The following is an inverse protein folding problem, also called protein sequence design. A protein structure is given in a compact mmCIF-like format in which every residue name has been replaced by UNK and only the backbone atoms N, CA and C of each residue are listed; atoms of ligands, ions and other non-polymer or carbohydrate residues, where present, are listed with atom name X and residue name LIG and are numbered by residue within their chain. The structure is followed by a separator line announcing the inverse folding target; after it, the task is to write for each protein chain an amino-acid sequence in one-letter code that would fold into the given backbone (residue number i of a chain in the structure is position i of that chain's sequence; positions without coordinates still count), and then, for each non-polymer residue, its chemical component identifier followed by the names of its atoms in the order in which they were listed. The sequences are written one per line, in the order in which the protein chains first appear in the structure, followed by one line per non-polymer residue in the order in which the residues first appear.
data_IF_603547655298
#
_entry.id   IF_603547655298
#
_cell.length_a   1.000
_cell.length_b   1.000
_cell.length_c   1.000
_cell.angle_alpha   90.00
_cell.angle_beta   90.00
_cell.angle_gamma   90.00
#
_symmetry.space_group_name_H-M   'P 1'
#
loop_
_entity.id
_entity.type
_entity.pdbx_description
1 polymer ?
#
# COMPACT_ATOMS: atom_id res chain seq x y z
N UNK A 1 -13.45 -1.31 18.70
CA UNK A 1 -13.14 -0.12 18.38
C UNK A 1 -13.42 0.35 16.90
N UNK A 2 -14.37 0.80 16.80
CA UNK A 2 -14.61 1.60 15.35
C UNK A 2 -13.49 1.97 14.94
N UNK A 3 -13.58 2.01 13.54
CA UNK A 3 -12.66 3.00 12.89
C UNK A 3 -13.54 4.66 12.99
N UNK A 4 -11.86 5.62 12.29
CA UNK A 4 -12.64 6.95 12.51
C UNK A 4 -13.63 7.01 11.53
N UNK A 5 -14.71 8.05 11.49
CA UNK A 5 -15.24 8.45 10.21
C UNK A 5 -14.50 9.38 9.36
N UNK A 6 -13.16 9.68 9.82
CA UNK A 6 -12.46 10.28 8.39
C UNK A 6 -11.86 9.22 7.75
N UNK A 7 -11.62 8.31 7.86
CA UNK A 7 -10.82 6.97 7.13
C UNK A 7 -11.33 7.28 5.80
N UNK A 8 -9.95 7.28 4.96
CA UNK A 8 -10.34 7.59 3.42
C UNK A 8 -9.56 6.68 2.39
N UNK A 9 -10.14 5.70 2.11
CA UNK A 9 -8.87 4.70 0.76
C UNK A 9 -9.23 5.63 -0.78
N UNK A 10 -7.73 5.79 -0.41
CA UNK A 10 -7.40 6.25 -2.18
C UNK A 10 -6.38 5.95 -2.83
N UNK A 11 -6.38 6.02 -4.06
CA UNK A 11 -4.76 5.84 -4.45
C UNK A 11 -3.45 6.70 -4.02
N UNK A 12 -2.90 6.10 -4.02
CA UNK A 12 -1.48 7.04 -3.97
C UNK A 12 -0.84 8.29 -4.40
N UNK A 13 -0.04 8.93 -4.20
CA UNK A 13 0.71 9.93 -4.70
C UNK A 13 1.47 9.86 -4.49
N UNK A 14 2.62 10.22 -4.81
CA UNK A 14 4.32 10.79 -4.60
C UNK A 14 4.47 11.17 -3.16
N UNK A 15 3.80 12.04 -2.78
CA UNK A 15 3.30 12.61 -0.90
C UNK A 15 3.64 11.49 -0.22
N UNK A 16 3.00 10.28 -0.85
CA UNK A 16 3.07 9.26 -0.13
C UNK A 16 4.18 8.07 -0.22
N UNK A 17 4.99 8.24 -0.55
CA UNK A 17 6.37 7.87 -1.16
C UNK A 17 6.55 7.15 1.01
N UNK A 18 7.44 7.66 1.31
CA UNK A 18 7.83 7.97 2.33
C UNK A 18 7.18 6.91 3.37
N UNK A 19 6.39 7.19 3.54
CA UNK A 19 5.21 6.30 4.23
C UNK A 19 4.63 4.69 3.53
N UNK A 20 4.86 4.57 2.29
CA UNK A 20 4.94 3.31 2.15
C UNK A 20 6.33 2.76 1.42
N UNK A 21 7.05 3.31 1.59
CA UNK A 21 8.40 2.57 1.99
C UNK A 21 8.74 2.03 3.27
N UNK A 22 7.99 2.86 4.21
CA UNK A 22 8.48 2.86 6.17
C UNK A 22 7.42 1.61 5.98
N UNK A 23 6.73 1.45 5.49
CA UNK A 23 5.39 -0.30 5.56
C UNK A 23 5.83 -1.55 5.12
N UNK A 24 6.63 -0.97 3.56
CA UNK A 24 7.33 -2.12 3.15
C UNK A 24 8.39 -2.86 3.49
N UNK A 25 8.93 -1.81 4.08
CA UNK A 25 10.24 -2.22 4.94
C UNK A 25 9.48 -3.17 6.33
N UNK A 26 8.59 -2.66 6.91
CA UNK A 26 8.47 -3.31 8.71
C UNK A 26 7.17 -4.64 7.72
N UNK A 27 6.83 -4.48 6.39
CA UNK A 27 6.43 -5.72 6.18
C UNK A 27 7.23 -6.92 5.81
N UNK A 28 8.49 -6.97 4.83
CA UNK A 28 9.44 -7.61 5.02
C UNK A 28 10.40 -8.51 6.41
N UNK A 29 10.72 -7.42 7.23
CA UNK A 29 11.11 -7.26 8.56
C UNK A 29 9.86 -8.12 9.30
N UNK A 30 8.82 -7.73 9.48
CA UNK A 30 7.86 -9.24 10.23
C UNK A 30 7.27 -9.98 9.46
N UNK A 31 6.98 -10.78 8.51
CA UNK A 31 6.87 -11.41 7.61
C UNK A 31 8.07 -12.42 7.20
N UNK A 32 9.47 -11.56 6.92
CA UNK A 32 9.89 -12.45 6.50
C UNK A 32 11.29 -12.27 7.28
N UNK A 33 11.64 -11.74 8.55
CA UNK A 33 12.73 -11.18 8.96
C UNK A 33 13.94 -10.92 8.21
N UNK A 34 13.55 -9.93 6.81
CA UNK A 34 14.23 -9.82 6.22
C UNK A 34 14.87 -8.35 6.16
N UNK A 35 15.91 -7.70 6.25
CA UNK A 35 16.17 -6.47 6.08
C UNK A 35 16.20 -5.82 4.66
N UNK A 36 15.22 -5.08 4.22
CA UNK A 36 15.31 -4.24 2.64
C UNK A 36 16.66 -3.26 2.26
N UNK A 37 17.18 -3.28 1.51
CA UNK A 37 18.09 -2.18 1.09
C UNK A 37 16.88 -0.98 0.63
N UNK A 38 17.07 -0.27 1.20
CA UNK A 38 15.83 1.17 1.75
C UNK A 38 16.27 2.15 0.63
N UNK A 39 17.62 2.02 -0.03
CA UNK A 39 17.98 2.73 -1.33
C UNK A 39 17.08 1.78 -2.58
N UNK A 40 16.90 1.18 -2.72
CA UNK A 40 16.47 -0.12 -3.94
C UNK A 40 15.02 0.26 -3.91
N UNK A 41 14.37 -0.45 -2.28
CA UNK A 41 13.37 -0.15 -2.16
C UNK A 41 12.75 1.41 -2.50
N UNK A 42 13.41 2.11 -2.16
CA UNK A 42 12.93 3.60 -3.17
C UNK A 42 12.69 4.04 -4.52
N UNK A 43 13.61 3.54 -4.61
CA UNK A 43 13.86 3.60 -6.14
C UNK A 43 12.55 2.76 -6.81
N UNK A 44 12.25 1.50 -6.18
CA UNK A 44 11.61 0.66 -7.18
C UNK A 44 10.15 1.49 -6.50
N UNK A 45 9.91 1.89 -5.16
CA UNK A 45 8.39 2.76 -5.00
C UNK A 45 7.88 4.11 -5.99
N UNK A 46 9.21 5.11 -6.10
CA UNK A 46 9.39 6.07 -7.00
C UNK A 46 8.49 5.59 -8.43
N UNK A 47 9.16 4.51 -8.80
CA UNK A 47 9.36 3.83 -10.29
C UNK A 47 7.81 3.47 -10.22
N UNK A 48 7.33 2.67 -9.78
CA UNK A 48 6.08 2.24 -9.92
C UNK A 48 5.07 3.62 -9.38
N UNK A 49 4.98 4.59 -8.54
CA UNK A 49 4.35 5.66 -8.40
C UNK A 49 4.76 6.44 -9.48
N UNK A 50 5.31 6.35 -10.73
CA UNK A 50 6.18 7.41 -11.13
C UNK A 50 5.54 6.41 -13.06
N UNK A 51 4.78 5.46 -12.95
CA UNK A 51 5.14 4.70 -14.42
C UNK A 51 3.44 3.42 -14.27
N UNK A 52 1.99 4.20 -14.04
CA UNK A 52 0.98 3.78 -14.15
C UNK A 52 0.75 2.26 -14.57
N UNK A 53 1.46 2.44 -15.66
CA UNK A 53 1.36 0.77 -16.54
C UNK A 53 1.80 -0.39 -15.72
N UNK A 54 2.81 -0.32 -14.75
CA UNK A 54 3.26 -1.34 -14.24
C UNK A 54 2.37 -1.80 -13.02
N UNK A 55 1.31 -0.17 -12.05
CA UNK A 55 0.14 -0.97 -11.64
C UNK A 55 -0.04 0.22 -10.71
N UNK A 56 -0.13 -0.12 -9.16
CA UNK A 56 -0.39 0.76 -8.06
C UNK A 56 -0.83 0.98 -6.67
N UNK A 57 -0.48 2.49 -5.88
CA UNK A 57 -0.31 1.61 -4.59
C UNK A 57 -2.17 2.20 -4.23
N UNK A 58 -2.93 1.25 -3.45
CA UNK A 58 -4.03 2.21 -2.80
C UNK A 58 -3.66 2.30 -1.64
N UNK A 59 -3.80 3.20 -1.04
CA UNK A 59 -3.52 3.58 0.70
C UNK A 59 -4.88 3.77 1.34
N UNK A 60 -4.63 3.75 2.71
CA UNK A 60 -5.91 4.01 4.07
C UNK A 60 -4.88 5.13 4.66
N UNK A 61 -5.59 6.37 5.03
CA UNK A 61 -5.72 7.27 5.70
C UNK A 61 -6.62 7.76 6.54
N UNK A 62 -5.84 8.20 7.67
CA UNK A 62 -6.89 8.58 8.33
C UNK A 62 -6.39 10.17 8.65
N UNK A 63 -7.34 10.85 8.98
CA UNK A 63 -7.42 12.18 8.94
C UNK A 63 -7.76 12.92 10.29
N UNK A 64 -7.40 13.73 10.98
CA UNK A 64 -7.05 14.10 12.32
C UNK A 64 -7.31 15.68 12.13
N UNK A 65 -8.49 16.74 11.96
CA UNK A 65 -8.24 17.81 11.67
C UNK A 65 -7.56 18.30 10.58
N UNK A 66 -6.39 18.75 10.52
CA UNK A 66 -5.15 18.98 9.75
C UNK A 66 -4.21 17.94 9.59
N UNK A 67 -4.19 17.31 10.37
CA UNK A 67 -3.38 16.12 10.64
C UNK A 67 -3.49 14.95 9.27
N UNK A 68 -2.63 14.52 8.95
CA UNK A 68 -2.91 13.16 7.95
C UNK A 68 -1.73 12.23 8.52
N UNK A 69 -2.28 10.78 8.21
CA UNK A 69 -1.92 9.62 8.63
C UNK A 69 -1.82 7.99 7.77
N UNK A 70 -0.90 7.83 7.11
CA UNK A 70 -1.40 6.36 6.40
C UNK A 70 -1.37 5.70 7.41
N UNK A 71 -2.40 4.61 7.55
CA UNK A 71 -2.38 3.29 8.65
C UNK A 71 -2.55 2.11 7.48
N UNK A 72 -2.81 1.95 6.02
CA UNK A 72 -2.58 0.83 5.46
C UNK A 72 -2.25 1.03 3.90
N UNK A 73 -1.92 -0.32 3.68
CA UNK A 73 -1.22 -0.02 1.81
C UNK A 73 -1.50 -1.45 1.22
N UNK A 74 -1.87 -1.11 0.39
CA UNK A 74 -1.57 -2.35 -0.77
C UNK A 74 -0.87 -2.11 -2.19
N UNK A 75 -0.31 -3.08 -2.60
CA UNK A 75 0.01 -3.00 -4.16
C UNK A 75 -0.52 -3.57 -5.54
N UNK A 76 -1.03 -2.81 -6.46
CA UNK A 76 -1.45 -4.11 -7.53
C UNK A 76 -1.02 -3.73 -8.21
N UNK A 77 -0.36 -5.12 -9.07
CA UNK A 77 0.03 -4.89 -10.48
C UNK A 77 -0.42 -5.80 -11.17
N UNK A 78 -0.05 -5.89 -12.54
CA UNK A 78 -1.01 -6.37 -13.60
C UNK A 78 -0.02 -7.51 -14.48
N UNK A 79 -0.66 -8.40 -14.53
CA UNK A 79 -0.13 -10.01 -15.30
C UNK A 79 -1.10 -9.95 -16.49
N UNK A 80 -0.65 -10.36 -17.86
CA UNK A 80 -1.42 -10.18 -19.31
C UNK A 80 -1.26 -11.86 -19.24
N UNK A 81 -2.81 -12.28 -19.56
CA UNK A 81 -2.69 -13.58 -20.07
C UNK A 81 -3.50 -13.46 -20.57
N UNK A 82 -2.74 -14.74 -22.17
CA UNK A 82 -2.84 -14.47 -23.38
C UNK A 82 -4.33 -15.91 -23.42
N UNK A 83 -4.35 -16.85 -22.16
CA UNK A 83 -5.55 -17.53 -22.56
C UNK A 83 -6.68 -16.83 -21.68
N UNK A 84 -6.98 -15.98 -21.31
CA UNK A 84 -7.86 -15.37 -20.88
C UNK A 84 -8.04 -13.98 -21.97
N UNK A 85 -7.34 -13.74 -22.69
CA UNK A 85 -6.99 -12.40 -23.10
C UNK A 85 -7.52 -11.19 -22.32
N UNK A 86 -6.90 -11.11 -21.46
CA UNK A 86 -6.96 -10.23 -20.53
C UNK A 86 -6.54 -9.93 -19.58
N UNK A 87 -6.26 -9.33 -18.31
CA UNK A 87 -5.20 -8.49 -17.10
C UNK A 87 -5.52 -9.16 -16.04
N UNK A 88 -4.80 -9.62 -15.09
CA UNK A 88 -4.84 -10.14 -14.13
C UNK A 88 -4.01 -9.00 -13.49
N UNK A 89 -4.92 -8.52 -12.36
CA UNK A 89 -4.40 -7.79 -11.02
C UNK A 89 -3.62 -8.77 -9.72
N UNK A 90 -2.67 -8.55 -9.64
CA UNK A 90 -1.91 -9.01 -8.51
C UNK A 90 -1.74 -8.51 -7.44
N UNK A 91 -2.23 -8.59 -5.75
CA UNK A 91 -2.55 -7.85 -4.41
C UNK A 91 -1.24 -7.94 -3.96
N UNK A 92 -0.35 -7.08 -3.82
CA UNK A 92 1.14 -7.01 -3.21
C UNK A 92 1.22 -6.46 -2.38
N UNK A 93 2.16 -6.28 -1.56
CA UNK A 93 3.13 -5.34 0.17
C UNK A 93 1.78 -5.18 0.53
N UNK A 94 0.92 -6.32 0.94
CA UNK A 94 0.03 -5.55 1.99
C UNK A 94 0.17 -5.04 3.43
N UNK A 95 -0.32 -4.07 3.81
CA UNK A 95 0.72 -4.04 5.42
C UNK A 95 -0.82 -3.06 5.88
N UNK A 96 -1.50 -2.97 7.27
CA UNK A 96 -1.65 -2.27 7.99
C UNK A 96 -0.93 -2.60 9.47
N UNK A 97 -0.99 -0.95 9.57
CA UNK A 97 -0.27 -0.30 10.60
C UNK A 97 -0.71 -1.07 12.05
N UNK A 98 0.15 -1.89 12.97
CA UNK A 98 -0.25 -2.82 14.05
C UNK A 98 -1.45 -2.16 14.93
N UNK A 99 -0.95 -1.06 14.89
CA UNK A 99 -2.25 0.07 16.01
C UNK A 99 -3.56 -0.26 15.68
N UNK A 100 -3.95 -1.08 14.06
CA UNK A 100 -4.95 -0.38 13.19
C UNK A 100 -5.80 -1.92 12.54
N UNK A 101 -4.77 -3.07 13.10
CA UNK A 101 -5.19 -3.82 12.82
C UNK A 101 -6.28 -4.45 13.48
N UNK A 102 -7.58 -5.73 12.85
CA UNK A 102 -8.56 -6.23 13.22
C UNK A 102 -9.28 -4.89 13.75
N UNK A 103 -9.57 -3.72 12.35
CA UNK A 103 -10.27 -2.58 12.62
C UNK A 103 -11.29 -2.91 11.41
N UNK A 104 -11.17 -3.59 10.38
CA UNK A 104 -11.23 -3.85 9.03
C UNK A 104 -10.81 -2.91 7.76
N UNK A 105 -9.69 -2.27 8.11
CA UNK A 105 -8.99 -1.34 7.11
C UNK A 105 -8.37 -2.02 5.87
N UNK A 106 -8.04 -3.19 6.31
CA UNK A 106 -7.38 -3.99 4.95
C UNK A 106 -8.97 -4.18 3.74
N UNK A 107 -9.96 -4.92 4.61
CA UNK A 107 -11.28 -5.17 3.91
C UNK A 107 -11.98 -3.69 3.29
N UNK A 108 -11.25 -2.65 3.76
CA UNK A 108 -11.75 -1.50 3.05
C UNK A 108 -10.80 -1.12 1.85
N UNK A 109 -9.72 -1.12 2.05
CA UNK A 109 -8.83 -0.70 0.93
C UNK A 109 -8.94 -2.07 -0.46
N UNK A 110 -9.07 -3.23 0.41
CA UNK A 110 -9.44 -4.20 -1.10
C UNK A 110 -10.68 -3.90 -1.25
N UNK A 111 -12.01 -3.57 -1.11
CA UNK A 111 -12.96 -3.02 -2.05
C UNK A 111 -12.66 -1.72 -2.58
#
# INVERSE_FOLDING_TARGET
MSLPNQLIIRAANLDDAESIITFSAAMALETENRQLDLARLREGTLSLLNTPPYGFFMVAEIRDGEQRRLIGQLMITYEWSDWRNGVFWWMQSVYVDPAWRRRGVFRRIHE
#
